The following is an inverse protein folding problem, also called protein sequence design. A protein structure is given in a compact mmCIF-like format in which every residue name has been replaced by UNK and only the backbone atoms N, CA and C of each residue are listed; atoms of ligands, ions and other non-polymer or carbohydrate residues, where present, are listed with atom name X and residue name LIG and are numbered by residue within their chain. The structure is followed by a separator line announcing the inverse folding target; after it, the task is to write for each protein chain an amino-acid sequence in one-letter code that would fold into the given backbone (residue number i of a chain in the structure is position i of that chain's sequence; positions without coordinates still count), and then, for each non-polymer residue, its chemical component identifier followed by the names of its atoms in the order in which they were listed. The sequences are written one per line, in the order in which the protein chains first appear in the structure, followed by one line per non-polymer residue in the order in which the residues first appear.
data_IF_859417318476
#
_entry.id   IF_859417318476
#
_cell.length_a   1.000
_cell.length_b   1.000
_cell.length_c   1.000
_cell.angle_alpha   90.00
_cell.angle_beta   90.00
_cell.angle_gamma   90.00
#
_symmetry.space_group_name_H-M   'P 1'
#
loop_
_entity.id
_entity.type
_entity.pdbx_description
1 polymer ?
#
# COMPACT_ATOMS: atom_id res chain seq x y z
N UNK A 1 -13.33 19.15 -15.14
CA UNK A 1 -12.82 18.68 -16.63
C UNK A 1 -12.84 17.28 -16.01
N UNK A 2 -12.36 16.11 -15.09
CA UNK A 2 -12.87 15.24 -15.10
C UNK A 2 -14.62 14.93 -14.95
N UNK A 3 -14.65 15.32 -14.18
CA UNK A 3 -16.15 15.00 -14.42
C UNK A 3 -16.81 15.57 -15.30
N UNK A 4 -16.80 15.81 -15.92
CA UNK A 4 -17.45 16.30 -17.29
C UNK A 4 -16.59 15.58 -18.45
N UNK A 5 -15.62 14.98 -18.69
CA UNK A 5 -15.50 13.97 -19.51
C UNK A 5 -15.84 12.76 -18.90
N UNK A 6 -16.18 12.03 -17.33
CA UNK A 6 -17.25 11.40 -17.67
C UNK A 6 -18.67 11.53 -17.11
N UNK A 7 -18.70 12.85 -17.55
CA UNK A 7 -20.18 12.66 -17.53
C UNK A 7 -20.88 12.85 -16.24
N UNK A 8 -20.21 12.95 -14.86
CA UNK A 8 -20.38 13.25 -13.76
C UNK A 8 -21.58 14.26 -13.43
N UNK A 9 -22.70 14.27 -12.73
CA UNK A 9 -22.88 15.35 -12.23
C UNK A 9 -22.54 16.22 -11.05
N UNK A 10 -21.84 17.56 -11.08
CA UNK A 10 -21.07 17.84 -9.95
C UNK A 10 -22.34 18.06 -8.38
N UNK A 11 -22.95 17.99 -8.46
CA UNK A 11 -23.89 18.07 -7.82
C UNK A 11 -23.59 16.72 -6.27
N UNK A 12 -23.69 15.65 -7.18
CA UNK A 12 -23.26 14.66 -6.42
C UNK A 12 -22.21 14.32 -5.40
N UNK A 13 -20.84 15.11 -5.87
CA UNK A 13 -19.96 15.05 -5.09
C UNK A 13 -19.69 15.59 -3.95
N UNK A 14 -18.88 15.34 -3.14
CA UNK A 14 -19.35 15.74 -2.06
C UNK A 14 -18.25 17.37 -1.29
N UNK A 15 -18.59 17.62 -0.74
CA UNK A 15 -17.87 18.45 -0.16
C UNK A 15 -16.30 18.26 0.31
N UNK A 16 -15.12 18.97 -0.20
CA UNK A 16 -13.94 18.69 -0.05
C UNK A 16 -13.55 19.60 1.16
N UNK A 17 -13.58 19.26 2.54
CA UNK A 17 -12.89 19.43 4.02
C UNK A 17 -11.46 18.96 4.53
N UNK A 18 -11.34 19.97 5.14
CA UNK A 18 -10.29 19.52 6.02
C UNK A 18 -10.21 17.86 6.63
N UNK A 19 -9.20 17.06 6.78
CA UNK A 19 -9.03 15.71 7.58
C UNK A 19 -9.35 15.97 9.15
N UNK A 20 -9.32 17.18 9.55
CA UNK A 20 -9.40 17.39 11.32
C UNK A 20 -10.35 18.86 11.00
N UNK A 21 -11.28 18.39 11.07
CA UNK A 21 -12.73 19.49 11.35
C UNK A 21 -14.41 19.32 12.51
N UNK A 22 -14.85 19.14 12.78
CA UNK A 22 -16.48 18.89 13.15
C UNK A 22 -17.57 19.06 12.10
N UNK A 23 -17.60 18.15 11.28
CA UNK A 23 -18.38 17.46 9.81
C UNK A 23 -19.93 17.84 10.37
N UNK A 24 -20.26 16.89 11.69
CA UNK A 24 -21.33 16.98 11.86
C UNK A 24 -21.41 16.35 13.42
N UNK A 25 -22.72 15.99 13.97
CA UNK A 25 -22.85 14.97 15.07
C UNK A 25 -23.70 13.53 14.69
N UNK A 26 -22.91 12.77 15.29
CA UNK A 26 -23.47 11.23 15.17
C UNK A 26 -24.75 10.77 15.80
N UNK A 27 -25.64 9.86 15.00
CA UNK A 27 -26.65 9.71 15.33
C UNK A 27 -26.79 8.63 16.06
N UNK A 28 -28.35 8.02 16.91
CA UNK A 28 -28.21 7.19 17.62
C UNK A 28 -28.05 6.73 18.92
N UNK A 29 -26.95 5.34 18.99
CA UNK A 29 -26.14 5.02 20.20
C UNK A 29 -25.46 6.11 20.47
N UNK A 30 -24.65 6.91 19.44
CA UNK A 30 -23.47 7.97 19.79
C UNK A 30 -24.02 9.29 19.65
N UNK A 31 -25.08 9.72 19.90
CA UNK A 31 -25.66 11.05 19.88
C UNK A 31 -24.87 11.78 20.61
N UNK A 32 -24.98 13.40 19.81
CA UNK A 32 -24.55 14.47 20.43
C UNK A 32 -22.42 13.86 20.43
N UNK A 33 -21.90 12.86 19.81
CA UNK A 33 -20.97 13.03 19.85
C UNK A 33 -20.12 13.07 18.61
N UNK A 34 -19.51 14.36 18.38
CA UNK A 34 -18.87 14.59 17.12
C UNK A 34 -18.02 13.94 16.37
N UNK A 35 -18.78 13.86 14.80
CA UNK A 35 -17.68 13.25 14.15
C UNK A 35 -17.08 14.57 13.09
N UNK A 36 -15.57 13.89 13.73
CA UNK A 36 -14.50 15.46 13.80
C UNK A 36 -13.22 14.69 12.90
N UNK A 37 -12.71 13.49 12.38
CA UNK A 37 -11.76 13.04 11.49
C UNK A 37 -12.59 12.35 10.34
N UNK A 38 -12.04 12.55 9.00
CA UNK A 38 -12.28 11.80 7.62
C UNK A 38 -10.45 11.85 6.76
N UNK A 39 -10.42 10.81 6.33
CA UNK A 39 -8.92 10.41 5.99
C UNK A 39 -9.42 9.17 5.26
N UNK A 40 -8.50 8.96 3.81
CA UNK A 40 -8.27 7.84 3.64
C UNK A 40 -7.64 6.60 3.75
N UNK A 41 -7.55 5.23 4.72
CA UNK A 41 -7.14 4.23 4.87
C UNK A 41 -5.63 4.74 5.10
N UNK A 42 -4.84 4.87 4.12
CA UNK A 42 -3.07 5.24 3.80
C UNK A 42 -2.92 6.09 4.25
N UNK A 43 -3.65 7.52 4.06
CA UNK A 43 -3.48 8.38 4.69
C UNK A 43 -3.46 8.80 6.35
N UNK A 44 -4.61 8.14 7.11
CA UNK A 44 -4.62 7.63 7.84
C UNK A 44 -4.00 6.79 8.91
N UNK A 45 -3.36 5.89 8.14
CA UNK A 45 -2.11 5.25 8.72
C UNK A 45 -0.74 6.00 8.60
N UNK A 46 -0.81 6.82 7.76
CA UNK A 46 0.39 8.09 7.71
C UNK A 46 0.27 8.75 8.96
N UNK A 47 -0.72 9.45 9.36
CA UNK A 47 -1.32 10.06 10.91
C UNK A 47 -1.20 8.97 12.08
N UNK A 48 -1.42 7.82 11.87
CA UNK A 48 -1.69 6.47 13.27
C UNK A 48 -0.09 6.86 13.10
N UNK A 49 1.02 6.47 12.23
CA UNK A 49 2.33 6.48 12.87
C UNK A 49 3.09 7.83 13.21
N UNK A 50 2.45 8.78 13.26
CA UNK A 50 3.00 9.97 13.30
C UNK A 50 3.71 10.32 12.70
N UNK A 51 3.70 10.55 11.13
CA UNK A 51 4.56 10.85 10.19
C UNK A 51 4.36 12.59 10.12
N UNK A 52 4.59 13.29 11.02
CA UNK A 52 4.23 14.35 10.73
C UNK A 52 5.39 15.94 9.93
N UNK A 53 6.35 15.57 10.33
CA UNK A 53 7.71 16.10 9.68
C UNK A 53 7.55 15.72 7.78
N UNK A 54 8.27 16.50 7.12
CA UNK A 54 8.87 16.24 6.21
C UNK A 54 10.39 15.29 6.28
N UNK A 55 10.23 13.89 5.41
CA UNK A 55 11.45 12.72 5.27
C UNK A 55 10.64 11.75 6.26
N UNK A 56 9.77 11.73 6.87
CA UNK A 56 9.06 10.72 7.64
C UNK A 56 7.83 10.07 6.93
N UNK A 57 7.95 8.18 6.88
CA UNK A 57 7.38 7.46 6.07
C UNK A 57 6.69 6.56 6.77
N UNK A 58 5.61 6.00 6.41
CA UNK A 58 5.06 4.88 6.56
C UNK A 58 5.11 3.74 5.85
N UNK A 59 5.50 2.43 5.94
CA UNK A 59 4.54 1.22 4.97
C UNK A 59 3.93 0.52 5.33
N UNK A 60 2.75 0.24 5.19
CA UNK A 60 1.77 -0.59 5.13
C UNK A 60 1.85 -1.54 4.65
N UNK A 61 2.18 -3.37 5.29
CA UNK A 61 1.94 -4.64 4.82
C UNK A 61 0.77 -4.91 5.09
N UNK A 62 -0.07 -5.68 3.61
CA UNK A 62 -1.16 -6.33 3.80
C UNK A 62 -1.02 -7.19 2.71
N UNK A 63 -2.33 -7.44 2.05
CA UNK A 63 -2.25 -8.05 0.73
C UNK A 63 -1.10 -7.48 -0.07
N UNK A 64 -1.03 -6.41 -0.24
CA UNK A 64 -0.42 -5.38 -1.20
C UNK A 64 0.55 -4.30 -0.22
N UNK A 65 1.49 -3.96 -0.49
CA UNK A 65 2.40 -3.01 0.32
C UNK A 65 2.08 -1.18 -0.49
N UNK A 66 1.70 -0.62 0.68
CA UNK A 66 1.67 0.60 0.37
C UNK A 66 2.73 1.77 1.26
N UNK A 67 3.64 2.85 0.83
CA UNK A 67 4.20 3.37 1.39
C UNK A 67 4.22 4.71 1.20
N UNK A 68 3.57 5.52 2.24
CA UNK A 68 4.03 7.14 2.12
C UNK A 68 4.85 7.92 3.03
N UNK A 69 5.75 8.68 2.06
CA UNK A 69 6.21 9.65 2.68
C UNK A 69 5.87 10.95 2.27
N UNK A 70 5.90 11.59 3.77
CA UNK A 70 5.66 12.95 3.97
C UNK A 70 6.91 14.18 3.43
N UNK A 71 5.90 14.64 2.26
CA UNK A 71 6.91 15.55 1.60
C UNK A 71 6.80 17.08 1.90
N UNK A 72 5.79 17.45 3.19
CA UNK A 72 5.65 18.35 4.25
C UNK A 72 4.46 19.44 3.25
N UNK A 73 4.35 20.65 2.85
CA UNK A 73 3.67 21.52 2.62
C UNK A 73 3.39 21.53 1.29
N UNK A 74 4.65 21.44 0.42
CA UNK A 74 5.04 21.44 -0.63
C UNK A 74 4.31 20.43 -1.83
N UNK A 75 3.73 19.94 -2.67
CA UNK A 75 3.47 19.51 -3.70
C UNK A 75 4.64 18.92 -4.04
N UNK A 76 5.47 17.83 -3.73
CA UNK A 76 6.48 17.35 -4.63
C UNK A 76 5.98 16.28 -5.92
N UNK A 77 6.51 16.44 -7.47
CA UNK A 77 6.27 15.47 -8.39
C UNK A 77 7.13 14.55 -8.41
N UNK A 78 6.85 13.37 -8.35
CA UNK A 78 8.41 12.12 -8.65
C UNK A 78 9.02 12.45 -10.42
N UNK A 79 9.74 12.35 -10.94
CA UNK A 79 10.56 11.36 -11.37
C UNK A 79 10.58 10.86 -11.77
N UNK A 80 10.16 9.40 -10.74
CA UNK A 80 10.79 8.43 -10.81
C UNK A 80 9.09 6.85 -10.57
N UNK A 81 8.08 7.24 -11.15
CA UNK A 81 7.05 7.10 -10.98
C UNK A 81 6.17 6.86 -9.65
N UNK A 82 6.76 7.75 -8.57
CA UNK A 82 5.77 7.51 -7.57
C UNK A 82 4.25 8.78 -8.26
N UNK A 83 3.80 8.37 -7.28
CA UNK A 83 2.53 9.39 -7.19
C UNK A 83 2.57 10.25 -6.15
N UNK A 84 2.43 11.43 -6.15
CA UNK A 84 1.85 12.88 -5.79
C UNK A 84 0.16 12.90 -4.80
N UNK A 85 0.22 12.89 -3.48
CA UNK A 85 -1.22 13.02 -3.26
C UNK A 85 -1.29 13.87 -2.23
N UNK A 86 -2.26 13.79 -1.49
CA UNK A 86 -2.58 14.64 -0.59
C UNK A 86 -2.65 14.08 0.92
N UNK A 87 -1.66 14.24 1.99
CA UNK A 87 -1.62 13.42 2.95
C UNK A 87 -2.64 13.77 4.01
N UNK A 88 -2.77 15.11 4.25
CA UNK A 88 -4.11 15.52 5.27
C UNK A 88 -3.38 17.06 5.46
N UNK A 89 -4.84 17.41 6.22
CA UNK A 89 -5.06 18.96 6.54
C UNK A 89 -5.41 19.17 8.10
N UNK A 90 -4.99 20.21 9.21
CA UNK A 90 -5.44 19.75 10.51
C UNK A 90 -6.04 20.99 10.42
N UNK A 91 -7.49 20.94 10.35
CA UNK A 91 -8.11 22.45 10.54
C UNK A 91 -7.90 23.51 9.52
N UNK A 92 -7.46 23.98 10.40
CA UNK A 92 -7.14 25.41 8.75
C UNK A 92 -5.11 25.35 8.85
N UNK A 93 -4.56 24.78 9.14
CA UNK A 93 -3.45 24.89 8.72
C UNK A 93 -3.13 24.26 7.64
N UNK A 94 -1.87 24.21 6.78
CA UNK A 94 -1.41 24.15 5.54
C UNK A 94 -1.86 22.30 4.96
N UNK A 95 -1.85 22.35 3.63
CA UNK A 95 -2.51 21.06 3.63
C UNK A 95 -0.94 20.56 3.74
N UNK A 96 -0.35 19.03 3.90
CA UNK A 96 0.90 18.10 3.70
C UNK A 96 0.23 17.60 2.66
N UNK A 97 1.61 17.15 1.84
CA UNK A 97 1.82 16.50 0.46
C UNK A 97 2.37 14.93 1.01
N UNK A 98 2.26 13.96 0.21
CA UNK A 98 3.03 12.72 0.38
C UNK A 98 3.73 12.44 -0.99
N UNK A 99 4.62 11.63 -1.23
CA UNK A 99 4.76 10.26 -1.97
C UNK A 99 4.24 9.11 -2.05
N UNK A 100 3.31 8.65 -2.64
CA UNK A 100 2.95 6.62 -2.52
C UNK A 100 3.90 6.10 -3.56
N UNK A 101 4.24 4.90 -3.12
CA UNK A 101 5.33 4.25 -3.79
C UNK A 101 4.17 2.97 -3.07
N UNK A 102 3.26 1.84 -4.49
CA UNK A 102 2.63 0.97 -4.50
C UNK A 102 3.04 -0.66 -4.65
N UNK A 103 2.81 -1.75 -4.25
CA UNK A 103 3.25 -2.98 -5.09
C UNK A 103 2.08 -3.73 -4.50
N UNK A 104 1.17 -4.22 -5.62
CA UNK A 104 0.08 -4.90 -5.55
C UNK A 104 0.54 -5.97 -4.68
N UNK A 105 1.23 -6.92 -4.77
CA UNK A 105 1.48 -8.37 -4.11
C UNK A 105 2.64 -8.88 -3.07
N UNK A 106 2.17 -8.69 -1.98
CA UNK A 106 2.93 -8.75 -1.19
C UNK A 106 2.59 -9.88 0.09
N UNK A 107 1.93 -9.38 0.99
CA UNK A 107 1.10 -11.08 1.72
C UNK A 107 0.48 -12.07 0.80
N UNK A 108 -0.51 -11.58 -0.22
CA UNK A 108 -0.96 -12.56 -0.97
C UNK A 108 0.09 -13.27 -1.81
N UNK A 109 1.20 -13.15 -1.84
CA UNK A 109 2.01 -14.24 -2.28
C UNK A 109 2.38 -15.29 -1.30
N UNK A 110 2.79 -14.92 -0.23
CA UNK A 110 2.41 -15.93 0.95
C UNK A 110 1.18 -16.56 0.99
N UNK A 111 -0.46 -16.26 0.88
CA UNK A 111 -1.56 -16.90 0.67
C UNK A 111 -1.46 -17.55 -0.87
N UNK A 112 -0.97 -17.25 -1.66
CA UNK A 112 -0.84 -17.77 -3.14
C UNK A 112 0.29 -19.23 -2.78
N UNK A 113 1.28 -19.27 -2.03
CA UNK A 113 2.41 -19.83 -1.88
C UNK A 113 1.33 -21.18 -1.09
N UNK A 114 0.45 -20.95 -0.02
CA UNK A 114 -0.12 -21.80 1.06
C UNK A 114 -1.49 -22.41 -0.21
N UNK A 115 -2.04 -21.45 -0.57
CA UNK A 115 -3.30 -21.89 -1.17
C UNK A 115 -3.14 -22.64 -2.52
N UNK A 116 -2.55 -22.41 -3.16
CA UNK A 116 -2.46 -22.61 -4.81
C UNK A 116 -0.80 -23.70 -5.14
N UNK A 117 -0.12 -23.66 -4.10
CA UNK A 117 1.39 -24.33 -4.55
C UNK A 117 0.80 -25.23 -3.14
N UNK A 118 0.63 -25.26 -2.24
CA UNK A 118 0.63 -26.00 -1.27
C UNK A 118 2.19 -26.15 -0.22
N UNK A 119 2.96 -25.27 -0.35
CA UNK A 119 4.21 -25.67 0.18
C UNK A 119 4.58 -25.14 1.15
N UNK A 120 3.58 -25.00 2.05
CA UNK A 120 3.08 -24.00 3.69
C UNK A 120 1.58 -24.61 3.68
N UNK A 121 1.58 -24.56 5.13
CA UNK A 121 0.24 -25.27 5.61
C UNK A 121 -0.54 -23.89 5.86
N UNK A 122 0.12 -22.86 6.83
CA UNK A 122 -0.46 -21.31 7.26
C UNK A 122 1.11 -20.63 7.14
N UNK A 123 0.53 -18.99 7.07
CA UNK A 123 0.87 -18.08 6.33
C UNK A 123 2.24 -18.01 7.63
N UNK A 124 2.25 -18.16 8.68
CA UNK A 124 3.63 -18.29 9.45
C UNK A 124 4.14 -19.22 9.27
N UNK A 125 4.07 -20.25 8.30
CA UNK A 125 5.20 -21.46 8.74
C UNK A 125 6.20 -21.45 7.69
N UNK A 126 5.62 -19.88 6.58
CA UNK A 126 6.43 -19.61 5.70
C UNK A 126 8.47 -19.30 6.12
N UNK A 127 8.42 -18.30 7.00
CA UNK A 127 9.70 -18.04 7.91
C UNK A 127 10.55 -19.28 8.12
N UNK A 128 9.83 -20.15 8.59
CA UNK A 128 10.70 -21.26 9.04
C UNK A 128 10.81 -22.22 7.87
N UNK A 129 9.93 -22.01 6.85
CA UNK A 129 10.48 -22.71 5.55
C UNK A 129 11.83 -21.82 4.86
N UNK A 130 11.74 -20.69 4.70
CA UNK A 130 12.73 -20.03 4.36
C UNK A 130 13.69 -20.65 5.30
N UNK A 131 13.98 -19.81 6.53
CA UNK A 131 15.01 -19.97 7.24
C UNK A 131 15.69 -22.14 7.30
N UNK A 132 15.18 -23.15 6.43
CA UNK A 132 15.60 -24.31 6.32
C UNK A 132 16.88 -23.79 5.22
N UNK A 133 16.59 -22.92 4.65
CA UNK A 133 17.78 -23.19 3.81
C UNK A 133 19.04 -21.48 3.95
N UNK A 134 20.01 -22.13 3.45
CA UNK A 134 21.17 -20.69 4.13
C UNK A 134 21.07 -19.58 3.12
N UNK A 135 20.57 -19.47 1.55
CA UNK A 135 20.43 -18.62 0.69
C UNK A 135 19.09 -18.91 0.00
N UNK A 136 18.86 -18.00 -0.90
CA UNK A 136 17.88 -18.12 -1.70
C UNK A 136 18.16 -19.05 -3.33
N UNK A 137 19.21 -19.70 -3.25
CA UNK A 137 20.42 -20.64 -4.11
C UNK A 137 19.88 -19.89 -5.40
N UNK A 138 20.03 -19.25 -5.95
CA UNK A 138 20.08 -17.77 -6.74
C UNK A 138 18.23 -18.37 -7.81
N UNK A 139 17.27 -18.04 -6.96
CA UNK A 139 16.22 -18.27 -7.23
C UNK A 139 15.64 -17.17 -7.00
N UNK A 140 15.02 -15.69 -7.66
CA UNK A 140 14.02 -14.64 -7.68
C UNK A 140 12.33 -15.14 -8.12
N UNK A 141 11.87 -14.45 -6.66
CA UNK A 141 10.41 -14.60 -7.38
C UNK A 141 10.00 -13.20 -7.57
N UNK A 142 9.27 -13.08 -8.71
CA UNK A 142 8.19 -11.28 -8.95
C UNK A 142 6.98 -11.88 -8.93
N UNK A 143 6.13 -11.46 -8.11
CA UNK A 143 4.82 -11.44 -7.65
C UNK A 143 3.84 -10.94 -8.79
N UNK A 144 4.23 -10.81 -9.84
CA UNK A 144 3.65 -9.58 -10.63
C UNK A 144 2.34 -9.92 -11.10
N UNK A 145 1.35 -10.53 -10.11
CA UNK A 145 -0.12 -11.48 -10.57
C UNK A 145 -1.01 -10.72 -11.63
N UNK A 146 -1.08 -9.21 -10.84
CA UNK A 146 -1.98 -8.61 -11.20
C UNK A 146 -1.22 -6.90 -11.78
N UNK A 147 -0.35 -7.51 -12.52
CA UNK A 147 0.84 -6.68 -12.80
C UNK A 147 1.61 -5.72 -12.09
N UNK A 148 3.13 -4.71 -12.25
CA UNK A 148 3.60 -4.46 -11.52
C UNK A 148 3.21 -2.82 -11.55
N UNK A 149 3.00 -2.14 -10.22
CA UNK A 149 2.70 -0.71 -9.71
C UNK A 149 4.12 0.25 -9.97
N UNK A 150 3.51 1.07 -9.05
CA UNK A 150 5.01 1.76 -8.77
C UNK A 150 6.47 1.21 -8.79
N UNK A 151 7.65 1.78 -9.15
CA UNK A 151 7.34 3.02 -10.51
C UNK A 151 7.40 2.05 -11.64
N UNK A 152 6.93 1.40 -11.73
CA UNK A 152 7.40 0.30 -13.12
C UNK A 152 5.84 0.97 -14.49
N UNK A 153 4.41 0.96 -13.51
CA UNK A 153 2.97 0.74 -14.11
C UNK A 153 2.73 -0.08 -14.86
N UNK A 154 3.47 -1.35 -15.38
CA UNK A 154 2.79 -2.32 -16.29
C UNK A 154 2.16 -3.58 -15.87
N UNK A 155 1.09 -2.83 -16.46
CA UNK A 155 -0.43 -3.91 -16.03
C UNK A 155 -0.20 -5.14 -16.68
N UNK A 156 0.74 -5.25 -17.53
CA UNK A 156 0.82 -6.42 -18.82
C UNK A 156 1.69 -7.49 -18.14
N UNK A 157 2.59 -7.20 -17.04
CA UNK A 157 3.15 -8.08 -16.58
C UNK A 157 3.15 -8.93 -15.83
N UNK A 158 3.56 -10.25 -15.72
CA UNK A 158 3.21 -11.36 -15.09
C UNK A 158 4.24 -12.28 -14.03
N UNK A 159 3.42 -12.90 -12.96
CA UNK A 159 4.71 -13.42 -11.64
C UNK A 159 5.13 -14.44 -12.78
N UNK A 160 6.69 -14.23 -12.51
CA UNK A 160 7.70 -15.25 -12.68
C UNK A 160 8.55 -15.72 -11.73
N UNK A 161 8.87 -17.00 -11.77
CA UNK A 161 10.22 -17.39 -10.79
C UNK A 161 11.26 -17.77 -11.93
N UNK A 162 12.47 -17.26 -11.75
CA UNK A 162 13.53 -17.41 -11.82
C UNK A 162 14.73 -18.05 -11.49
N UNK A 163 16.23 -18.29 -12.10
CA UNK A 163 16.76 -19.44 -11.83
C UNK A 163 17.01 -20.24 -10.77
N UNK A 164 15.95 -21.90 -11.57
CA UNK A 164 15.30 -22.69 -11.18
C UNK A 164 16.70 -23.85 -11.52
N UNK A 165 16.69 -24.55 -10.21
CA UNK A 165 18.10 -25.42 -10.84
C UNK A 165 17.71 -26.67 -10.01
N UNK A 166 18.46 -28.19 -10.24
CA UNK A 166 18.08 -28.99 -9.53
C UNK A 166 18.02 -29.02 -8.06
N UNK A 167 18.72 -28.42 -7.48
CA UNK A 167 19.26 -27.87 -6.28
C UNK A 167 17.88 -27.00 -5.26
N UNK A 168 17.36 -26.02 -6.12
CA UNK A 168 16.64 -25.42 -5.47
C UNK A 168 15.11 -26.02 -5.12
N UNK A 169 14.56 -26.08 -4.05
CA UNK A 169 13.74 -26.56 -3.73
C UNK A 169 12.94 -25.72 -2.71
N UNK A 170 11.89 -26.58 -2.45
CA UNK A 170 10.52 -25.19 -1.46
C UNK A 170 10.80 -24.53 -0.53
N UNK A 171 12.05 -24.76 0.31
CA UNK A 171 13.23 -23.58 1.02
C UNK A 171 13.41 -22.42 0.55
N UNK A 172 14.40 -22.31 -0.77
CA UNK A 172 14.52 -21.92 -1.99
C UNK A 172 13.38 -20.83 -2.06
N UNK A 173 12.39 -21.65 -2.47
CA UNK A 173 10.90 -20.83 -3.18
C UNK A 173 10.34 -19.84 -2.06
N UNK A 174 10.51 -20.21 -0.74
CA UNK A 174 10.16 -19.43 0.61
C UNK A 174 10.53 -18.54 0.41
N UNK A 175 12.08 -18.54 0.72
CA UNK A 175 13.32 -17.27 0.72
C UNK A 175 13.05 -16.05 0.09
N UNK A 176 13.28 -16.69 -1.47
CA UNK A 176 12.91 -16.13 -2.53
C UNK A 176 11.75 -14.85 -2.91
N UNK A 177 10.94 -15.72 -1.83
CA UNK A 177 9.19 -15.09 -1.85
C UNK A 177 9.35 -13.93 -0.38
N UNK A 178 10.36 -13.97 0.12
CA UNK A 178 10.47 -12.98 1.44
C UNK A 178 11.52 -12.31 1.34
N UNK A 179 12.75 -12.31 0.61
CA UNK A 179 13.55 -11.24 0.19
C UNK A 179 13.17 -10.65 -1.42
#
# INVERSE_FOLDING_TARGET
EIVEILDIPKQILPEIRSSSEVYAEAKGLLVGVPVAGDLGDQQAALVGQTCFAAGEAKNTYGTGCFMLLNTGTTPTPSTHGLLTTVAYQFGKEPVHYALEGSVAITGALVQWLRDNLGIIEKSSDIEDLAKSVEDNGGCYFVPAFSGLYAPYWKADARGIIAGLTRYVNKGHIARAALE
#
